data_IF_412723369252
#
_entry.id   IF_412723369252
#
_cell.length_a   1.000
_cell.length_b   1.000
_cell.length_c   1.000
_cell.angle_alpha   90.00
_cell.angle_beta   90.00
_cell.angle_gamma   90.00
#
_symmetry.space_group_name_H-M   'P 1'
#
loop_
_entity.id
_entity.type
_entity.pdbx_description
1 polymer ?
#
# COMPACT_ATOMS: atom_id res chain seq x y z
N UNK A 1 -14.96 -13.96 -6.84
CA UNK A 1 -13.80 -13.61 -6.26
C UNK A 1 -12.35 -13.06 -6.52
N UNK A 2 -11.63 -11.81 -6.11
CA UNK A 2 -11.00 -11.07 -6.19
C UNK A 2 -9.67 -11.87 -6.03
N UNK A 3 -8.57 -12.47 -7.05
CA UNK A 3 -7.33 -12.71 -7.20
C UNK A 3 -6.14 -11.66 -6.53
N UNK A 4 -5.43 -11.52 -5.99
CA UNK A 4 -4.30 -10.88 -5.90
C UNK A 4 -3.17 -11.68 -6.48
N UNK A 5 -1.67 -10.93 -6.83
CA UNK A 5 -0.17 -12.17 -6.58
C UNK A 5 0.26 -11.58 -5.37
N UNK A 6 0.59 -12.58 -4.92
CA UNK A 6 1.56 -12.46 -3.78
C UNK A 6 2.86 -13.33 -4.13
N UNK A 7 3.57 -12.77 -3.63
CA UNK A 7 5.37 -12.23 -3.54
C UNK A 7 6.43 -12.55 -2.65
N UNK A 8 7.01 -13.51 -2.37
CA UNK A 8 7.56 -13.58 -0.93
C UNK A 8 8.75 -13.18 -0.42
N UNK A 9 9.02 -11.74 -1.42
CA UNK A 9 10.27 -11.11 -1.37
C UNK A 9 10.36 -10.46 -2.39
N UNK A 10 11.35 -9.38 -2.42
CA UNK A 10 11.21 -7.95 -3.84
C UNK A 10 11.76 -9.15 -4.60
N UNK A 11 12.49 -9.83 -4.86
CA UNK A 11 13.65 -10.61 -6.15
C UNK A 11 12.45 -12.00 -6.27
N UNK A 12 11.17 -11.96 -5.93
CA UNK A 12 10.64 -13.77 -6.26
C UNK A 12 9.98 -12.75 -7.31
N UNK A 13 10.18 -14.33 -8.45
CA UNK A 13 9.27 -13.66 -9.64
C UNK A 13 8.40 -15.31 -9.87
N UNK A 14 7.91 -15.63 -9.33
CA UNK A 14 7.03 -16.59 -9.19
C UNK A 14 5.75 -16.12 -8.49
N UNK A 15 5.07 -15.17 -9.04
CA UNK A 15 3.66 -14.92 -7.84
C UNK A 15 2.71 -15.76 -7.50
N UNK A 16 2.42 -16.37 -6.56
CA UNK A 16 1.22 -17.59 -5.88
C UNK A 16 -0.03 -16.52 -6.10
N UNK A 17 -1.42 -16.67 -6.56
CA UNK A 17 -2.50 -16.17 -6.61
C UNK A 17 -3.14 -16.25 -4.55
N UNK A 18 -3.67 -15.56 -4.48
CA UNK A 18 -4.03 -15.40 -2.99
C UNK A 18 -5.87 -14.50 -3.24
N UNK A 19 -6.41 -15.15 -2.61
CA UNK A 19 -7.57 -14.26 -1.98
C UNK A 19 -7.17 -12.80 -1.08
N UNK A 20 -8.50 -11.85 -1.19
CA UNK A 20 -8.45 -11.00 -0.31
C UNK A 20 -8.45 -11.40 1.36
N UNK A 21 -9.37 -12.28 1.38
CA UNK A 21 -9.79 -13.01 2.96
C UNK A 21 -8.40 -13.54 3.39
N UNK A 22 -7.65 -14.21 2.38
CA UNK A 22 -6.48 -15.15 2.79
C UNK A 22 -5.06 -14.64 2.88
N UNK A 23 -5.15 -13.41 2.58
CA UNK A 23 -3.76 -12.03 2.38
C UNK A 23 -4.48 -11.73 3.98
N UNK A 24 -5.41 -10.87 4.21
CA UNK A 24 -5.88 -10.30 5.34
C UNK A 24 -5.44 -11.33 6.56
N UNK A 25 -5.97 -12.52 6.35
CA UNK A 25 -5.37 -13.58 7.32
C UNK A 25 -3.70 -13.69 7.79
N UNK A 26 -3.36 -14.12 6.32
CA UNK A 26 -1.65 -14.17 6.81
C UNK A 26 -0.78 -12.61 7.68
N UNK A 27 -1.35 -11.65 6.70
CA UNK A 27 -1.03 -9.87 7.47
C UNK A 27 -1.21 -10.30 9.07
N UNK A 28 -2.30 -10.72 9.31
CA UNK A 28 -2.75 -11.16 10.90
C UNK A 28 -1.79 -12.06 11.94
N UNK A 29 -2.15 -12.95 10.82
CA UNK A 29 -1.42 -14.51 11.96
C UNK A 29 0.22 -14.98 11.62
N UNK A 30 0.72 -14.38 10.47
CA UNK A 30 1.69 -15.43 10.27
C UNK A 30 2.84 -14.54 10.79
N UNK A 31 3.77 -15.52 11.83
CA UNK A 31 4.63 -15.00 12.37
C UNK A 31 5.99 -14.68 12.19
N UNK A 32 6.18 -14.91 10.49
CA UNK A 32 7.20 -14.31 9.59
C UNK A 32 7.12 -12.70 9.65
N UNK A 33 6.01 -12.70 8.86
CA UNK A 33 5.30 -11.26 9.00
C UNK A 33 5.30 -10.17 9.86
N UNK A 34 5.51 -11.09 10.94
CA UNK A 34 5.25 -10.01 12.37
C UNK A 34 7.07 -9.68 13.28
N UNK A 35 7.70 -10.46 12.78
CA UNK A 35 9.32 -10.53 12.90
C UNK A 35 10.02 -10.10 11.87
N UNK A 36 9.67 -9.98 10.53
CA UNK A 36 10.59 -8.87 9.76
C UNK A 36 9.81 -7.51 10.46
N UNK A 37 8.67 -7.16 10.94
CA UNK A 37 8.01 -5.55 11.10
C UNK A 37 8.43 -5.45 11.73
N UNK A 38 8.95 -6.12 12.97
CA UNK A 38 9.55 -5.70 14.13
C UNK A 38 11.04 -5.55 14.05
N UNK A 39 11.95 -6.30 13.51
CA UNK A 39 13.06 -6.36 13.06
C UNK A 39 13.61 -4.61 12.37
N UNK A 40 12.40 -4.76 11.31
CA UNK A 40 12.90 -3.54 10.17
C UNK A 40 12.39 -2.25 11.39
N UNK A 41 11.33 -2.21 11.97
CA UNK A 41 11.12 -0.84 12.88
C UNK A 41 12.57 -0.96 14.30
N UNK A 42 12.96 -1.51 14.63
CA UNK A 42 13.66 -1.81 15.72
C UNK A 42 14.89 -1.24 14.52
N UNK A 43 15.64 -1.84 13.63
CA UNK A 43 16.34 -1.16 12.73
C UNK A 43 16.39 -0.19 12.83
N UNK A 44 14.96 0.54 12.17
CA UNK A 44 14.61 2.17 11.99
C UNK A 44 14.92 2.82 13.13
N UNK A 45 14.28 2.59 14.46
CA UNK A 45 14.88 3.12 15.42
C UNK A 45 16.27 3.53 15.96
N UNK A 46 16.77 2.48 15.56
CA UNK A 46 17.97 2.50 15.73
C UNK A 46 19.19 2.86 14.71
N UNK A 47 18.61 3.17 13.55
CA UNK A 47 19.82 4.08 13.05
C UNK A 47 20.39 3.26 11.88
N UNK A 48 19.89 1.47 12.13
CA UNK A 48 20.89 0.52 11.13
C UNK A 48 19.69 0.63 9.45
N UNK A 49 20.55 1.46 8.89
CA UNK A 49 19.45 1.86 7.46
C UNK A 49 20.16 0.49 6.69
N UNK A 50 20.99 -0.28 6.89
CA UNK A 50 21.48 -1.56 5.55
C UNK A 50 20.31 -2.79 6.62
N UNK A 51 20.21 -2.87 7.92
CA UNK A 51 18.99 -4.06 8.24
C UNK A 51 17.96 -3.51 8.37
N UNK A 52 17.00 -2.05 8.24
CA UNK A 52 16.24 -2.09 7.58
C UNK A 52 16.28 -2.12 6.21
N UNK A 53 16.83 -1.81 5.31
CA UNK A 53 16.80 -2.11 4.08
C UNK A 53 16.36 -3.88 3.50
N UNK A 54 17.78 -4.47 4.45
CA UNK A 54 17.21 -5.91 4.33
C UNK A 54 15.98 -6.79 4.72
N UNK A 55 15.76 -6.45 5.82
CA UNK A 55 14.41 -6.40 6.10
C UNK A 55 13.28 -6.23 5.20
N UNK A 56 13.47 -5.17 4.65
CA UNK A 56 12.20 -4.75 3.83
C UNK A 56 12.12 -5.39 2.54
N UNK A 57 13.34 -5.45 2.20
CA UNK A 57 13.64 -6.75 0.82
C UNK A 57 13.05 -8.15 1.30
N UNK A 58 13.32 -8.60 2.46
CA UNK A 58 12.86 -10.04 2.58
C UNK A 58 10.84 -9.99 2.90
N UNK A 59 9.84 -8.77 3.38
CA UNK A 59 8.49 -8.56 3.42
C UNK A 59 8.33 -9.27 2.03
N UNK A 60 7.33 -9.68 2.28
CA UNK A 60 6.06 -10.56 1.43
C UNK A 60 5.71 -9.65 0.76
N UNK A 61 5.34 -9.19 -0.08
CA UNK A 61 4.80 -8.16 -1.05
C UNK A 61 3.81 -8.85 -1.74
N UNK A 62 2.79 -7.53 -2.43
CA UNK A 62 1.51 -8.50 -3.80
C UNK A 62 1.00 -7.05 -4.70
N UNK A 63 0.48 -7.30 -5.38
CA UNK A 63 0.65 -6.61 -6.71
C UNK A 63 -1.32 -6.64 -6.31
N UNK A 64 -1.63 -5.25 -6.34
CA UNK A 64 -3.31 -4.92 -6.32
C UNK A 64 -3.57 -4.51 -7.29
N UNK A 65 -3.11 -4.07 -8.25
CA UNK A 65 -4.01 -3.43 -9.82
C UNK A 65 -4.36 -4.66 -10.38
N UNK A 66 -3.62 -5.51 -9.96
CA UNK A 66 -3.34 -6.73 -11.34
C UNK A 66 -2.83 -8.09 -10.35
N UNK A 67 -3.40 -8.98 -11.48
CA UNK A 67 -2.76 -10.67 -11.25
C UNK A 67 -1.78 -10.40 -11.92
N UNK A 68 -0.75 -11.33 -11.76
CA UNK A 68 0.85 -11.42 -12.78
C UNK A 68 0.51 -13.43 -12.80
N UNK A 69 1.23 -13.76 -13.93
CA UNK A 69 1.57 -14.94 -13.78
C UNK A 69 3.41 -15.11 -14.45
N UNK A 70 4.26 -15.92 -13.91
CA UNK A 70 5.72 -15.83 -14.56
C UNK A 70 6.70 -14.39 -14.45
N UNK A 71 6.23 -14.03 -13.37
CA UNK A 71 7.06 -12.74 -13.36
C UNK A 71 6.40 -11.22 -12.53
N UNK A 72 7.27 -10.30 -12.79
CA UNK A 72 6.34 -8.91 -12.11
C UNK A 72 5.83 -7.34 -13.18
N UNK A 73 6.64 -8.06 -14.23
CA UNK A 73 6.55 -7.10 -15.41
C UNK A 73 5.33 -6.90 -15.84
N UNK A 74 4.84 -5.81 -17.14
CA UNK A 74 3.54 -5.25 -17.24
C UNK A 74 3.51 -6.29 -18.31
N UNK A 75 4.17 -7.43 -18.80
CA UNK A 75 3.92 -8.58 -19.51
C UNK A 75 3.54 -9.25 -18.96
N UNK A 76 3.62 -9.71 -17.81
CA UNK A 76 3.10 -10.59 -17.09
C UNK A 76 1.68 -10.65 -16.65
N UNK A 77 1.42 -9.22 -16.50
CA UNK A 77 -0.68 -9.00 -16.30
C UNK A 77 -1.25 -10.14 -17.03
N UNK A 78 -1.73 -10.37 -16.15
CA UNK A 78 -3.34 -11.73 -17.04
C UNK A 78 -4.75 -11.06 -16.64
N UNK A 79 -4.96 -10.29 -15.46
CA UNK A 79 -5.56 -9.41 -15.42
C UNK A 79 -5.57 -8.38 -13.88
N UNK A 80 -5.98 -7.35 -14.68
CA UNK A 80 -6.33 -6.51 -13.39
C UNK A 80 -8.20 -6.63 -12.58
N UNK A 81 -7.17 -6.74 -11.34
CA UNK A 81 -8.05 -6.88 -10.49
C UNK A 81 -9.66 -5.65 -10.22
N UNK A 82 -9.51 -4.70 -10.45
CA UNK A 82 -10.38 -3.52 -10.51
C UNK A 82 -9.95 -2.92 -9.27
N UNK A 83 -8.66 -2.77 -8.56
CA UNK A 83 -8.43 -2.39 -7.33
C UNK A 83 -7.76 -1.90 -7.59
N UNK A 84 -7.14 -0.14 -6.53
CA UNK A 84 -6.15 0.90 -6.36
C UNK A 84 -5.66 0.66 -4.86
N UNK A 85 -4.75 0.98 -4.89
CA UNK A 85 -4.07 1.47 -3.65
C UNK A 85 -3.68 3.04 -3.30
N UNK A 86 -3.89 3.56 -2.49
CA UNK A 86 -3.76 4.86 -1.72
C UNK A 86 -2.86 4.40 -0.82
N UNK A 87 -1.34 4.94 -0.51
CA UNK A 87 -0.47 5.31 0.12
C UNK A 87 -0.64 6.28 0.71
N UNK A 88 -0.73 7.04 1.98
CA UNK A 88 -0.71 7.95 3.06
C UNK A 88 0.77 7.69 3.99
N UNK A 89 1.76 8.49 3.66
CA UNK A 89 2.79 8.47 4.24
C UNK A 89 3.11 9.40 5.41
N UNK A 90 3.75 9.54 6.56
CA UNK A 90 4.02 10.52 7.70
C UNK A 90 2.87 11.27 8.33
N UNK A 91 1.96 10.38 8.61
CA UNK A 91 0.92 10.64 9.51
C UNK A 91 1.78 10.48 10.86
N UNK A 92 1.70 11.72 12.03
CA UNK A 92 2.04 11.95 13.39
C UNK A 92 1.50 10.76 13.97
N UNK A 93 2.45 10.31 14.87
CA UNK A 93 1.56 9.60 15.57
C UNK A 93 0.49 9.69 16.46
N UNK A 94 0.08 10.97 17.28
CA UNK A 94 -0.98 11.66 17.76
C UNK A 94 -2.13 11.47 16.71
N UNK A 95 -1.63 11.68 15.75
CA UNK A 95 -3.57 11.49 14.81
C UNK A 95 -3.21 9.89 13.98
N UNK A 96 -2.78 9.47 14.59
CA UNK A 96 -3.52 7.88 13.73
C UNK A 96 -4.18 7.26 14.00
N UNK A 97 -4.60 7.26 15.10
CA UNK A 97 -6.08 7.04 15.62
C UNK A 97 -7.23 7.91 15.11
N UNK A 98 -7.17 9.19 14.48
CA UNK A 98 -8.12 10.00 14.33
C UNK A 98 -8.40 9.73 12.77
N UNK A 99 -6.63 9.65 11.84
CA UNK A 99 -7.07 9.24 10.48
C UNK A 99 -7.61 7.48 10.45
N UNK A 100 -7.21 6.59 11.16
CA UNK A 100 -7.64 5.23 11.31
C UNK A 100 -9.20 5.29 11.62
N UNK A 101 -10.03 5.87 12.27
CA UNK A 101 -11.27 5.74 12.32
C UNK A 101 -11.94 6.77 11.34
N UNK A 102 -11.50 7.98 10.42
CA UNK A 102 -12.20 8.08 9.64
C UNK A 102 -11.93 7.06 8.49
N UNK A 103 -10.70 6.48 7.74
CA UNK A 103 -10.94 5.48 7.29
C UNK A 103 -11.68 4.25 6.86
N UNK A 104 -12.06 4.07 8.62
CA UNK A 104 -12.84 2.87 9.26
C UNK A 104 -14.56 3.11 8.58
N UNK A 105 -14.79 4.57 8.92
CA UNK A 105 -15.99 5.23 8.54
C UNK A 105 -16.19 5.65 6.92
N UNK A 106 -15.20 5.35 6.44
CA UNK A 106 -15.21 5.39 4.47
C UNK A 106 -15.92 3.97 3.75
N UNK A 107 -17.02 4.10 3.04
CA UNK A 107 -17.63 3.36 2.62
C UNK A 107 -16.67 2.99 1.23
N UNK A 108 -16.29 2.90 0.66
CA UNK A 108 -15.14 2.52 -0.45
C UNK A 108 -14.46 1.72 -0.01
N UNK A 109 -13.75 2.22 1.13
CA UNK A 109 -12.07 1.53 1.95
C UNK A 109 -12.62 0.05 1.75
N UNK A 110 -12.21 -0.99 1.02
CA UNK A 110 -11.82 -2.54 1.14
C UNK A 110 -10.98 -2.60 2.41
N UNK A 111 -10.21 -2.13 2.91
CA UNK A 111 -9.03 -2.96 2.91
C UNK A 111 -7.81 -1.65 3.45
N UNK A 112 -7.80 -1.45 5.00
CA UNK A 112 -6.78 -0.53 5.19
C UNK A 112 -5.36 -0.92 6.59
N UNK A 113 -4.50 -0.65 6.24
CA UNK A 113 -3.62 -1.31 6.96
C UNK A 113 -1.90 -0.28 7.42
N UNK A 114 -1.24 -0.10 8.53
CA UNK A 114 -0.43 0.46 9.04
C UNK A 114 0.82 0.20 7.72
N UNK A 115 1.64 1.19 7.35
CA UNK A 115 2.88 0.61 6.51
C UNK A 115 3.97 -0.03 7.47
N UNK A 116 5.04 -0.72 6.70
CA UNK A 116 5.88 -1.52 7.28
C UNK A 116 6.98 -0.18 8.57
N UNK A 117 7.06 0.68 7.89
CA UNK A 117 7.76 1.68 9.67
C UNK A 117 6.28 1.95 10.34
N UNK A 118 5.09 1.45 10.38
CA UNK A 118 4.87 2.35 11.18
C UNK A 118 3.90 4.20 11.34
N UNK A 119 4.33 3.99 10.20
CA UNK A 119 3.94 5.76 10.06
C UNK A 119 3.34 6.58 8.90
N UNK A 120 2.67 5.10 8.67
CA UNK A 120 1.75 5.52 7.38
C UNK A 120 0.44 4.76 7.43
N UNK A 121 -0.25 4.80 6.28
CA UNK A 121 -1.50 4.07 5.82
C UNK A 121 -1.44 3.49 4.62
N UNK A 122 -1.85 2.31 4.33
CA UNK A 122 -2.22 1.81 3.13
C UNK A 122 -4.06 1.45 3.02
N UNK A 123 -4.57 1.89 1.67
CA UNK A 123 -5.76 1.53 1.96
C UNK A 123 -6.48 1.48 0.81
N UNK A 124 -6.80 0.05 0.48
CA UNK A 124 -7.48 -0.60 -0.89
C UNK A 124 -8.96 -0.26 -0.86
N UNK A 125 -9.10 0.56 -2.27
CA UNK A 125 -10.43 0.70 -2.58
C UNK A 125 -10.51 -0.31 -3.98
N UNK A 126 -11.70 -0.41 -4.55
CA UNK A 126 -12.36 -0.53 -5.93
C UNK A 126 -12.66 0.72 -6.87
N UNK A 127 -12.72 0.27 -7.87
CA UNK A 127 -12.94 1.40 -8.95
C UNK A 127 -13.02 1.07 -10.05
N UNK A 128 -14.29 1.42 -10.71
CA UNK A 128 -14.63 1.09 -11.95
C UNK A 128 -14.00 1.93 -13.16
N UNK A 129 -13.63 1.60 -14.53
CA UNK A 129 -13.35 2.51 -15.71
C UNK A 129 -14.64 2.92 -16.00
N UNK A 130 -15.60 3.72 -15.81
CA UNK A 130 -16.22 3.95 -16.77
C UNK A 130 -15.84 4.60 -18.61
N UNK A 131 -15.93 3.35 -19.41
CA UNK A 131 -15.38 3.66 -20.68
C UNK A 131 -16.63 4.95 -21.32
N UNK A 132 -16.09 5.82 -21.35
CA UNK A 132 -16.52 6.99 -22.16
C UNK A 132 -15.88 6.43 -23.79
N UNK A 133 -17.07 6.15 -24.39
CA UNK A 133 -16.60 6.03 -25.59
C UNK A 133 -16.75 7.38 -25.80
N UNK A 134 -15.68 7.86 -26.22
CA UNK A 134 -15.44 8.92 -27.31
C UNK A 134 -14.01 9.57 -27.21
N UNK A 135 -13.15 9.19 -27.72
CA UNK A 135 -12.11 9.77 -28.02
C UNK A 135 -11.83 9.68 -29.73
N UNK A 136 -12.75 10.42 -30.17
CA UNK A 136 -12.62 10.70 -31.46
C UNK A 136 -11.05 11.90 -31.86
N UNK A 137 -9.90 10.62 -32.19
CA UNK A 137 -8.90 11.17 -32.50
C UNK A 137 -9.36 12.62 -33.44
N UNK A 138 -9.24 13.71 -33.36
CA UNK A 138 -9.20 14.84 -34.26
C UNK A 138 -7.86 15.58 -34.14
N UNK A 139 -6.72 14.96 -35.06
CA UNK A 139 -5.34 15.64 -35.32
C UNK A 139 -5.79 16.45 -35.96
N UNK A 140 -5.40 17.90 -35.30
CA UNK A 140 -5.26 19.36 -36.00
C UNK A 140 -3.73 20.22 -35.16
N UNK A 141 -2.76 20.26 -35.64
CA UNK A 141 -1.39 20.48 -35.64
C UNK A 141 -1.97 22.08 -34.56
N UNK A 142 -0.68 22.27 -33.72
CA UNK A 142 -0.17 23.51 -34.00
C UNK A 142 -0.17 24.41 -32.29
N UNK A 143 1.17 24.37 -32.39
CA UNK A 143 1.56 25.46 -31.57
C UNK A 143 1.35 25.95 -29.80
N UNK A 144 2.67 25.60 -29.35
CA UNK A 144 3.19 26.61 -28.19
C UNK A 144 2.48 26.51 -27.10
N UNK A 145 3.55 25.81 -25.87
CA UNK A 145 3.23 25.99 -24.31
C UNK A 145 3.54 26.93 -24.08
N UNK A 146 3.51 27.19 -22.74
CA UNK A 146 3.35 28.03 -21.14
C UNK A 146 4.53 27.01 -20.57
N UNK A 147 5.55 27.47 -20.12
CA UNK A 147 6.17 27.08 -19.06
C UNK A 147 5.84 27.77 -17.76
N UNK A 148 5.76 26.96 -16.70
CA UNK A 148 5.08 27.34 -15.60
C UNK A 148 6.25 26.81 -14.47
N UNK A 149 6.99 27.98 -14.21
CA UNK A 149 7.59 27.22 -13.06
C UNK A 149 6.92 27.35 -11.83
N UNK A 150 6.96 25.86 -11.34
CA UNK A 150 6.55 26.02 -9.78
C UNK A 150 7.80 24.81 -9.02
N UNK A 151 8.96 25.67 -8.32
CA UNK A 151 9.39 25.05 -7.47
C UNK A 151 8.68 25.31 -5.89
N UNK A 152 9.06 23.97 -5.92
CA UNK A 152 8.70 23.85 -4.40
C UNK A 152 9.57 23.95 -3.13
N UNK A 153 10.43 24.35 -2.41
CA UNK A 153 11.33 24.26 -1.57
C UNK A 153 10.95 23.73 -0.25
N UNK A 154 11.73 22.43 -0.02
CA UNK A 154 11.36 21.82 1.04
C UNK A 154 12.16 23.07 2.36
N UNK A 155 11.38 22.94 3.46
CA UNK A 155 12.08 23.62 4.45
C UNK A 155 11.98 22.15 5.63
N UNK A 156 13.26 22.22 6.14
CA UNK A 156 13.73 21.08 7.69
C UNK A 156 12.99 20.90 8.39
N UNK A 157 13.31 19.70 8.89
CA UNK A 157 12.65 18.99 9.99
C UNK A 157 12.97 19.23 11.21
N UNK A 158 12.34 20.00 12.42
CA UNK A 158 12.69 20.11 14.07
C UNK A 158 12.78 18.57 14.23
N UNK A 159 13.68 18.07 15.01
CA UNK A 159 13.69 16.98 15.77
C UNK A 159 12.86 17.19 16.88
N UNK A 160 12.63 15.66 17.23
CA UNK A 160 11.38 15.62 18.59
C UNK A 160 11.49 13.73 18.74
N UNK A 161 12.85 13.55 19.54
CA UNK A 161 12.99 12.51 20.48
C UNK A 161 11.44 12.32 21.56
N UNK A 162 10.91 11.75 21.31
CA UNK A 162 10.15 11.46 23.02
C UNK A 162 10.26 9.45 22.47
N UNK A 163 10.71 9.71 23.91
CA UNK A 163 10.78 7.98 24.35
C UNK A 163 9.41 7.62 24.40
N UNK A 164 8.85 6.33 23.79
CA UNK A 164 7.75 5.22 23.50
C UNK A 164 8.12 3.83 24.51
N UNK A 165 8.00 4.13 25.78
CA UNK A 165 8.05 2.58 26.55
C UNK A 165 6.35 2.03 26.02
N UNK A 166 6.85 0.53 25.61
CA UNK A 166 6.19 -0.53 25.63
C UNK A 166 4.42 -0.41 25.26
N UNK A 167 4.40 0.07 24.24
CA UNK A 167 2.98 -0.91 22.95
C UNK A 167 3.13 -1.87 22.35
N UNK A 168 2.63 -3.19 22.78
CA UNK A 168 1.98 -4.15 21.99
C UNK A 168 1.68 -3.40 20.48
N UNK A 169 2.85 -3.87 19.58
CA UNK A 169 2.65 -3.38 18.13
C UNK A 169 1.64 -4.70 17.61
N UNK A 170 0.23 -4.27 17.77
CA UNK A 170 -0.36 -5.27 17.17
C UNK A 170 -0.94 -3.93 15.17
N UNK A 171 -0.41 -5.14 14.34
CA UNK A 171 -0.57 -4.16 13.37
C UNK A 171 -2.25 -4.12 12.97
N UNK A 172 -2.68 -2.71 13.38
CA UNK A 172 -3.97 -2.41 13.25
C UNK A 172 -4.40 -2.26 12.45
N UNK A 173 -5.75 -3.58 12.02
CA UNK A 173 -6.50 -3.91 10.73
C UNK A 173 -7.42 -3.52 10.69
N UNK A 174 -7.64 -2.36 9.62
CA UNK A 174 -9.40 -2.20 9.48
C UNK A 174 -10.20 -2.75 8.68
N UNK A 175 -11.14 -3.09 9.25
CA UNK A 175 -12.56 -3.68 9.11
C UNK A 175 -12.09 -4.42 7.12
N UNK A 176 -12.40 -5.32 7.12
CA UNK A 176 -12.83 -5.44 5.37
C UNK A 176 -14.41 -5.66 5.08
N UNK A 177 -14.71 -4.63 4.46
CA UNK A 177 -16.68 -4.05 3.96
C UNK A 177 -16.58 -5.07 3.10
N UNK A 178 -17.02 -6.44 3.24
CA UNK A 178 -17.71 -6.98 2.20
C UNK A 178 -19.04 -6.64 2.20
N UNK A 179 -19.19 -5.62 1.04
CA UNK A 179 -21.09 -5.62 0.31
C UNK A 179 -21.17 -6.87 0.03
N UNK A 180 -22.30 -7.45 0.25
CA UNK A 180 -23.25 -8.54 -0.28
C UNK A 180 -23.35 -8.19 -1.69
N UNK A 181 -22.86 -9.05 -2.69
CA UNK A 181 -23.62 -8.52 -4.07
C UNK A 181 -25.60 -8.67 -3.54
N UNK A 182 -25.95 -7.76 -3.52
CA UNK A 182 -27.70 -7.77 -3.98
C UNK A 182 -27.55 -7.71 -5.23
N UNK A 183 -28.10 -9.14 -5.69
CA UNK A 183 -28.42 -9.44 -6.92
C UNK A 183 -30.08 -8.88 -6.86
#
# INVERSE_FOLDING_TARGET
MIQLSLFRGVHDTQPRPVTLEELVTMMRTDQSVRDLTEKHRYARATGDEQGASRYKKMMTSFGVAARFEGGRQQKHIVELTGLSLVDIDHIPAERMSEVLALVRGDEHTLLAYTTLSGHGLRILFRYTVNKTTDYSDSSTDGSSAPQDNNQCNPRNPLDLQSKNKGREIIPTFVRVNQRREVN
#
